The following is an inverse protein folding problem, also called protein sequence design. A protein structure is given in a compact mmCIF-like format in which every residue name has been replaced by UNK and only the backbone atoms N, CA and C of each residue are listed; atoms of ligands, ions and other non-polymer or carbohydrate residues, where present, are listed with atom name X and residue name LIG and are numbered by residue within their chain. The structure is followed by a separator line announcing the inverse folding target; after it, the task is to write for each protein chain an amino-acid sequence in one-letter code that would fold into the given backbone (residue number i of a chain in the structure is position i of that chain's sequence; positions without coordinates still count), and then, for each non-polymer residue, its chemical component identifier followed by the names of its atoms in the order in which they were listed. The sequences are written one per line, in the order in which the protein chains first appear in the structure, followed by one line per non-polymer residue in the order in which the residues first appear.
data_IF_530404355156
#
_entry.id   IF_530404355156
#
_cell.length_a   1.000
_cell.length_b   1.000
_cell.length_c   1.000
_cell.angle_alpha   90.00
_cell.angle_beta   90.00
_cell.angle_gamma   90.00
#
_symmetry.space_group_name_H-M   'P 1'
#
loop_
_entity.id
_entity.type
_entity.pdbx_description
1 polymer ?
#
# COMPACT_ATOMS: atom_id res chain seq x y z
N UNK A 1 -64.98 -53.75 -14.61
CA UNK A 1 -64.67 -52.56 -13.98
C UNK A 1 -63.45 -52.35 -13.86
N UNK A 2 -62.44 -51.25 -14.48
CA UNK A 2 -61.08 -50.96 -15.35
C UNK A 2 -60.78 -50.05 -13.73
N UNK A 3 -59.84 -50.37 -13.06
CA UNK A 3 -59.09 -49.20 -12.10
C UNK A 3 -58.02 -48.31 -13.22
N UNK A 4 -58.42 -46.76 -12.90
CA UNK A 4 -57.00 -46.26 -13.57
C UNK A 4 -56.17 -45.67 -12.78
N UNK A 5 -54.39 -46.38 -12.67
CA UNK A 5 -53.54 -45.73 -12.07
C UNK A 5 -53.36 -44.68 -12.19
N UNK A 6 -53.18 -43.88 -11.62
CA UNK A 6 -52.48 -42.16 -11.76
C UNK A 6 -51.19 -42.12 -10.99
N UNK A 7 -50.42 -41.81 -12.45
CA UNK A 7 -49.13 -41.84 -12.12
C UNK A 7 -48.68 -40.12 -11.89
N UNK A 8 -48.48 -39.82 -10.70
CA UNK A 8 -47.95 -38.26 -10.22
C UNK A 8 -46.36 -38.16 -10.31
N UNK A 9 -45.82 -37.35 -11.41
CA UNK A 9 -44.51 -37.25 -11.75
C UNK A 9 -44.52 -36.15 -10.59
N UNK A 10 -43.58 -35.99 -9.59
CA UNK A 10 -43.00 -35.27 -9.00
C UNK A 10 -41.63 -34.75 -9.75
N UNK A 11 -42.02 -33.14 -10.68
CA UNK A 11 -40.80 -32.50 -11.25
C UNK A 11 -40.10 -32.18 -9.78
N UNK A 12 -39.04 -32.57 -9.87
CA UNK A 12 -37.94 -31.57 -9.06
C UNK A 12 -37.09 -30.84 -9.53
N UNK A 13 -37.47 -29.64 -9.48
CA UNK A 13 -37.26 -28.26 -10.02
C UNK A 13 -35.59 -28.16 -9.37
N UNK A 14 -34.28 -28.96 -9.50
CA UNK A 14 -33.36 -28.42 -8.94
C UNK A 14 -32.75 -27.05 -9.46
N UNK A 15 -32.61 -26.34 -8.53
CA UNK A 15 -32.00 -24.75 -8.62
C UNK A 15 -30.50 -24.61 -8.62
N UNK A 16 -29.81 -25.13 -9.35
CA UNK A 16 -28.52 -25.34 -9.52
C UNK A 16 -27.86 -23.63 -8.86
N UNK A 17 -27.75 -23.52 -7.90
CA UNK A 17 -26.99 -22.43 -7.87
C UNK A 17 -25.90 -22.27 -8.38
N UNK A 18 -25.67 -21.65 -9.65
CA UNK A 18 -24.51 -21.42 -9.96
C UNK A 18 -23.65 -20.09 -9.53
N UNK A 19 -22.95 -20.38 -8.74
CA UNK A 19 -21.78 -19.63 -8.70
C UNK A 19 -21.12 -18.91 -9.88
N UNK A 20 -21.42 -17.97 -9.72
CA UNK A 20 -20.99 -17.18 -11.17
C UNK A 20 -19.81 -16.87 -10.73
N UNK A 21 -18.45 -17.28 -10.80
CA UNK A 21 -17.15 -17.15 -10.75
C UNK A 21 -17.13 -16.25 -12.11
N UNK A 22 -17.77 -14.67 -11.83
CA UNK A 22 -16.96 -13.50 -12.60
C UNK A 22 -15.09 -13.51 -12.86
N UNK A 23 -14.74 -14.21 -13.72
CA UNK A 23 -13.46 -14.16 -14.43
C UNK A 23 -13.55 -12.32 -14.05
N UNK A 24 -12.68 -11.83 -13.55
CA UNK A 24 -12.43 -10.95 -13.61
C UNK A 24 -11.52 -10.33 -14.93
N UNK A 25 -11.77 -9.46 -16.21
CA UNK A 25 -11.31 -9.94 -17.51
C UNK A 25 -9.83 -9.48 -17.05
N UNK A 26 -9.19 -10.20 -17.30
CA UNK A 26 -7.75 -9.59 -17.07
C UNK A 26 -7.49 -9.30 -18.45
N UNK A 27 -7.84 -7.79 -18.96
CA UNK A 27 -7.53 -7.35 -19.70
C UNK A 27 -5.81 -6.42 -19.55
N UNK A 28 -4.65 -6.97 -19.79
CA UNK A 28 -3.12 -6.31 -19.16
C UNK A 28 -3.50 -5.16 -19.54
N UNK A 29 -4.15 -4.18 -19.06
CA UNK A 29 -3.92 -2.92 -19.13
C UNK A 29 -3.52 -1.75 -17.87
N UNK A 30 -2.09 -2.42 -17.69
CA UNK A 30 -1.24 -1.67 -16.79
C UNK A 30 -1.18 -0.19 -17.07
N UNK A 31 -1.85 0.57 -18.14
CA UNK A 31 -1.98 1.74 -18.03
C UNK A 31 -3.36 2.45 -17.47
N UNK A 32 -3.77 2.22 -17.25
CA UNK A 32 -5.44 2.34 -16.56
C UNK A 32 -5.09 2.40 -14.89
N UNK A 33 -4.01 2.89 -13.95
CA UNK A 33 -3.85 2.91 -12.62
C UNK A 33 -4.34 1.95 -12.03
N UNK A 34 -3.84 0.25 -12.73
CA UNK A 34 -3.84 -0.33 -11.98
C UNK A 34 -2.32 -1.27 -11.39
N UNK A 35 -1.97 -2.07 -10.51
CA UNK A 35 -1.00 -3.19 -9.70
C UNK A 35 -1.38 -4.26 -10.63
N UNK A 36 -0.57 -5.19 -10.77
CA UNK A 36 -1.01 -6.46 -10.82
C UNK A 36 0.04 -7.64 -9.86
N UNK A 37 -0.62 -8.36 -9.51
CA UNK A 37 0.05 -9.13 -8.75
C UNK A 37 0.60 -10.20 -9.64
N UNK A 38 2.18 -10.42 -9.47
CA UNK A 38 2.74 -10.66 -10.39
C UNK A 38 3.59 -12.46 -9.36
N UNK A 39 3.79 -12.15 -8.41
CA UNK A 39 4.14 -13.37 -7.64
C UNK A 39 3.35 -13.24 -6.18
N UNK A 40 3.11 -14.28 -6.08
CA UNK A 40 2.38 -15.12 -4.87
C UNK A 40 2.42 -16.66 -4.63
N UNK A 41 3.76 -16.68 -3.54
CA UNK A 41 3.33 -17.55 -2.50
C UNK A 41 2.39 -17.79 -1.20
N UNK A 42 2.21 -18.47 -0.79
CA UNK A 42 0.97 -18.67 0.44
C UNK A 42 -0.13 -18.09 -0.28
N UNK A 43 -0.94 -17.59 0.47
CA UNK A 43 -2.38 -17.05 0.55
C UNK A 43 -2.30 -15.08 0.98
N UNK A 44 -3.38 -14.93 -0.02
CA UNK A 44 -3.60 -13.45 0.60
C UNK A 44 -5.08 -13.05 0.07
N UNK A 45 -5.56 -12.30 0.78
CA UNK A 45 -6.99 -11.94 0.20
C UNK A 45 -7.14 -10.70 -0.42
N UNK A 46 -8.38 -10.42 -0.66
CA UNK A 46 -8.76 -8.86 -1.02
C UNK A 46 -10.16 -8.61 -0.62
N UNK A 47 -10.27 -7.22 -0.49
CA UNK A 47 -11.35 -6.48 -0.29
C UNK A 47 -11.58 -5.68 -0.89
N UNK A 48 -12.56 -5.77 -1.90
CA UNK A 48 -12.98 -5.04 -3.26
C UNK A 48 -13.16 -3.46 -2.71
N UNK A 49 -12.68 -2.26 -2.73
CA UNK A 49 -12.78 -1.10 -2.41
C UNK A 49 -13.31 -0.85 -1.02
N UNK A 50 -12.44 -1.70 -0.36
CA UNK A 50 -12.84 -1.80 1.62
C UNK A 50 -14.57 -2.38 1.60
N UNK A 51 -15.19 -3.06 0.86
CA UNK A 51 -16.43 -3.40 1.09
C UNK A 51 -16.59 -4.71 0.44
N UNK A 52 -17.68 -5.24 1.36
CA UNK A 52 -18.35 -6.67 1.06
C UNK A 52 -17.48 -7.99 1.69
N UNK A 53 -17.12 -8.82 1.51
CA UNK A 53 -16.65 -9.96 1.60
C UNK A 53 -14.94 -10.01 1.59
N UNK A 54 -14.55 -10.66 1.95
CA UNK A 54 -12.52 -10.97 1.90
C UNK A 54 -12.68 -12.22 0.63
N UNK A 55 -12.35 -11.90 -0.55
CA UNK A 55 -11.89 -13.08 -1.52
C UNK A 55 -10.39 -13.23 -1.79
N UNK A 56 -10.08 -14.53 -2.19
CA UNK A 56 -8.72 -14.98 -2.46
C UNK A 56 -8.43 -14.02 -3.75
N UNK A 57 -6.70 -13.75 -3.13
CA UNK A 57 -6.48 -13.11 -4.27
C UNK A 57 -5.55 -14.28 -5.30
N UNK A 58 -4.94 -13.82 -6.42
CA UNK A 58 -4.56 -15.10 -7.24
C UNK A 58 -3.34 -14.42 -8.17
N UNK A 59 -2.90 -14.65 -8.38
CA UNK A 59 -1.58 -14.07 -9.62
C UNK A 59 -2.34 -13.66 -10.59
N UNK A 60 -1.69 -12.83 -11.76
CA UNK A 60 -2.93 -11.80 -12.61
C UNK A 60 -3.77 -11.12 -12.27
N UNK A 61 -4.18 -10.74 -10.77
CA UNK A 61 -5.29 -10.22 -10.15
C UNK A 61 -4.67 -8.74 -10.17
N UNK A 62 -5.82 -8.16 -10.44
CA UNK A 62 -5.73 -6.08 -10.68
C UNK A 62 -5.83 -6.11 -9.74
N UNK A 63 -5.22 -4.96 -8.70
CA UNK A 63 -5.48 -4.16 -7.64
C UNK A 63 -5.88 -2.84 -8.35
N UNK A 64 -6.62 -2.25 -7.54
CA UNK A 64 -7.18 -0.63 -8.14
C UNK A 64 -7.69 0.08 -6.56
N UNK A 65 -7.77 1.42 -6.88
CA UNK A 65 -7.65 2.14 -5.89
C UNK A 65 -9.04 1.73 -4.60
N UNK A 66 -8.95 2.25 -3.68
CA UNK A 66 -9.84 1.37 -2.49
C UNK A 66 -9.64 0.25 -2.00
N UNK A 67 -8.72 -0.88 -2.65
CA UNK A 67 -9.01 -2.42 -2.70
C UNK A 67 -7.75 -2.59 -1.56
N UNK A 68 -8.30 -3.31 -0.36
CA UNK A 68 -7.49 -3.71 1.04
C UNK A 68 -7.30 -5.13 0.90
N UNK A 69 -5.82 -5.29 0.94
CA UNK A 69 -4.97 -6.69 1.04
C UNK A 69 -4.88 -7.01 2.61
N UNK A 70 -4.83 -8.75 2.29
CA UNK A 70 -3.82 -9.03 3.80
C UNK A 70 -3.47 -10.24 3.17
N UNK A 71 -2.40 -10.38 3.74
CA UNK A 71 -1.51 -11.69 3.03
C UNK A 71 -1.10 -12.25 4.91
N UNK A 72 -1.57 -13.97 4.52
CA UNK A 72 -1.44 -14.41 5.58
C UNK A 72 0.09 -14.75 6.20
N UNK A 73 0.13 -15.86 7.24
CA UNK A 73 1.11 -16.46 7.80
C UNK A 73 1.90 -17.04 6.34
N UNK A 74 3.55 -16.63 6.25
CA UNK A 74 4.55 -17.14 5.90
C UNK A 74 4.40 -16.92 3.87
N UNK A 75 3.03 -16.08 3.46
CA UNK A 75 3.17 -16.01 2.14
C UNK A 75 4.08 -14.58 2.09
N UNK A 76 4.18 -14.47 0.65
CA UNK A 76 5.30 -13.33 -0.31
C UNK A 76 4.23 -13.18 -1.33
N UNK A 77 4.20 -11.76 -1.60
CA UNK A 77 3.92 -11.05 -3.02
C UNK A 77 4.12 -10.16 -3.50
N UNK A 78 4.14 -10.00 -4.76
CA UNK A 78 4.59 -9.12 -5.73
C UNK A 78 3.65 -8.55 -6.52
N UNK A 79 4.05 -7.18 -6.37
CA UNK A 79 3.09 -6.32 -7.46
C UNK A 79 3.45 -5.47 -8.44
N UNK A 80 3.57 -5.72 -9.67
CA UNK A 80 4.04 -4.60 -10.69
C UNK A 80 2.93 -3.98 -11.27
N UNK A 81 3.35 -2.53 -11.09
CA UNK A 81 2.91 -1.05 -11.41
C UNK A 81 3.17 -0.96 -12.86
N UNK A 82 2.05 -0.18 -13.40
CA UNK A 82 2.20 0.46 -15.05
C UNK A 82 3.89 1.10 -15.37
N UNK A 83 4.36 1.77 -14.38
CA UNK A 83 6.06 2.49 -14.42
C UNK A 83 6.95 1.69 -14.27
N UNK A 84 6.54 -0.05 -14.28
CA UNK A 84 7.64 -0.70 -13.88
C UNK A 84 8.24 -0.84 -12.71
N UNK A 85 7.50 0.14 -11.36
CA UNK A 85 7.59 0.01 -10.19
C UNK A 85 7.42 -1.09 -9.35
N UNK A 86 7.84 -1.82 -8.41
CA UNK A 86 7.61 -3.26 -7.64
C UNK A 86 7.08 -2.89 -6.49
N UNK A 87 6.42 -3.10 -5.59
CA UNK A 87 5.76 -3.61 -4.05
C UNK A 87 6.08 -4.94 -3.62
N UNK A 88 6.46 -5.43 -3.03
CA UNK A 88 5.96 -6.44 -2.11
C UNK A 88 6.26 -6.55 -0.91
N UNK A 89 5.01 -7.63 -0.06
CA UNK A 89 4.67 -8.00 1.10
C UNK A 89 5.23 -9.06 2.01
N UNK A 90 5.49 -9.01 2.42
CA UNK A 90 5.45 -10.16 3.69
C UNK A 90 4.36 -10.55 3.96
N UNK A 91 4.35 -11.89 4.84
CA UNK A 91 3.08 -12.61 5.51
C UNK A 91 3.18 -11.83 6.38
N UNK A 92 1.76 -11.94 6.76
CA UNK A 92 0.92 -11.41 8.02
C UNK A 92 0.93 -9.52 7.89
N UNK A 93 0.71 -9.09 6.49
CA UNK A 93 0.69 -7.86 6.34
C UNK A 93 -0.51 -7.06 5.51
N UNK A 94 -0.89 -6.27 6.18
CA UNK A 94 -2.53 -5.57 5.39
C UNK A 94 -1.87 -3.87 5.19
N UNK A 95 -2.56 -4.16 3.93
CA UNK A 95 -2.59 -2.64 3.06
C UNK A 95 -3.73 -2.32 2.47
N UNK A 96 -3.48 -0.73 2.29
CA UNK A 96 -4.53 -0.49 1.44
C UNK A 96 -4.18 0.50 0.16
N UNK A 97 -4.74 0.23 -0.97
CA UNK A 97 -4.67 1.05 -2.51
C UNK A 97 -5.15 2.61 -2.35
N UNK A 98 -4.26 2.99 -1.57
CA UNK A 98 -5.07 4.66 -1.38
C UNK A 98 -4.85 5.76 -3.00
N UNK A 99 -4.11 5.35 -3.45
CA UNK A 99 -3.76 6.02 -5.12
C UNK A 99 -3.10 5.24 -6.16
N UNK A 100 -3.37 4.97 -7.18
CA UNK A 100 -2.81 4.11 -7.90
C UNK A 100 -2.62 4.58 -9.80
N UNK A 101 -2.67 5.44 -9.60
CA UNK A 101 -1.95 6.35 -10.46
C UNK A 101 -0.60 5.88 -11.45
N UNK A 102 -0.10 4.97 -12.05
CA UNK A 102 0.77 4.50 -11.96
C UNK A 102 1.42 5.31 -13.51
N UNK A 103 0.87 6.25 -14.25
CA UNK A 103 2.00 7.03 -14.92
C UNK A 103 1.86 6.34 -16.23
N UNK A 104 1.68 6.64 -17.12
CA UNK A 104 1.47 6.01 -18.45
C UNK A 104 1.61 7.25 -19.69
N UNK A 105 2.76 7.27 -20.60
CA UNK A 105 2.75 8.26 -21.62
C UNK A 105 2.72 9.71 -20.66
N UNK A 106 2.02 10.92 -21.14
CA UNK A 106 2.57 12.13 -20.30
C UNK A 106 1.73 11.78 -18.79
N UNK A 107 1.29 11.34 -18.39
CA UNK A 107 0.27 11.59 -17.19
C UNK A 107 1.24 11.59 -16.00
N UNK A 108 1.11 12.22 -15.04
CA UNK A 108 1.93 11.80 -14.07
C UNK A 108 1.62 10.64 -13.11
N UNK A 109 2.90 9.90 -12.30
CA UNK A 109 2.58 8.94 -11.62
C UNK A 109 2.18 9.85 -10.64
N UNK A 110 0.80 9.08 -9.46
CA UNK A 110 0.23 9.07 -8.31
C UNK A 110 0.32 7.98 -7.86
N UNK A 111 0.91 7.38 -6.50
CA UNK A 111 0.58 6.26 -5.87
C UNK A 111 0.99 6.38 -4.86
N UNK A 112 -0.28 6.07 -3.82
CA UNK A 112 0.22 5.76 -2.43
C UNK A 112 -0.30 4.64 -2.03
N UNK A 113 0.52 3.92 -1.42
CA UNK A 113 -0.06 2.48 -0.53
C UNK A 113 0.24 2.63 0.66
N UNK A 114 -0.74 2.80 1.41
CA UNK A 114 -0.97 2.40 3.22
C UNK A 114 -1.06 1.59 3.42
N UNK A 115 0.12 0.87 4.21
CA UNK A 115 0.48 0.05 5.25
C UNK A 115 0.07 0.21 6.66
N UNK A 116 -0.82 -0.71 6.52
CA UNK A 116 -1.21 -0.83 8.17
C UNK A 116 -0.81 -1.66 8.91
N UNK A 117 -0.09 -2.87 8.57
CA UNK A 117 0.37 -3.64 9.18
C UNK A 117 1.40 -4.60 8.42
N UNK A 118 2.71 -4.81 9.02
CA UNK A 118 3.19 -5.77 8.89
C UNK A 118 4.74 -5.12 7.37
N UNK A 119 5.30 -6.14 6.42
CA UNK A 119 6.31 -5.39 5.55
C UNK A 119 6.11 -5.23 4.52
N UNK A 120 6.40 -3.89 3.95
CA UNK A 120 6.63 -3.38 2.28
C UNK A 120 7.85 -3.50 2.11
N UNK A 121 8.65 -3.89 0.94
CA UNK A 121 9.64 -3.35 0.21
C UNK A 121 8.97 -2.70 -1.19
N UNK A 122 9.86 -2.18 -1.52
CA UNK A 122 9.78 -1.03 -2.54
C UNK A 122 10.58 -0.72 -3.26
N UNK A 123 10.64 -1.55 -4.51
CA UNK A 123 11.81 -1.37 -5.95
C UNK A 123 11.35 -0.31 -6.80
N UNK A 124 11.22 1.19 -6.88
CA UNK A 124 10.78 2.46 -7.35
C UNK A 124 11.20 2.91 -8.75
N UNK A 125 10.69 2.66 -9.62
CA UNK A 125 11.35 3.26 -10.78
C UNK A 125 11.71 4.54 -10.96
N UNK A 126 12.70 4.87 -11.38
CA UNK A 126 13.22 6.37 -12.06
C UNK A 126 12.38 7.03 -12.69
N UNK A 127 11.38 7.71 -12.39
CA UNK A 127 10.91 8.26 -13.24
C UNK A 127 11.61 9.85 -14.32
N UNK A 128 11.78 9.20 -15.62
CA UNK A 128 12.44 10.29 -16.52
C UNK A 128 11.34 11.70 -17.26
N UNK A 129 11.85 12.31 -16.78
CA UNK A 129 10.88 13.31 -16.69
C UNK A 129 9.75 13.91 -16.71
N UNK A 130 9.11 13.20 -15.78
CA UNK A 130 7.88 13.26 -15.05
C UNK A 130 7.80 13.86 -13.58
N UNK A 131 7.16 14.84 -13.71
CA UNK A 131 6.66 15.27 -11.91
C UNK A 131 5.50 14.24 -11.61
N UNK A 132 5.86 13.12 -10.86
CA UNK A 132 5.12 12.19 -9.98
C UNK A 132 5.35 11.79 -8.40
N UNK A 133 4.13 11.83 -7.78
CA UNK A 133 4.48 11.24 -6.39
C UNK A 133 4.54 9.25 -6.48
N UNK A 134 5.39 9.13 -5.62
CA UNK A 134 5.30 7.53 -4.72
C UNK A 134 5.41 8.00 -3.48
N UNK A 135 4.38 7.09 -2.94
CA UNK A 135 4.58 7.15 -1.72
C UNK A 135 4.19 6.04 -0.58
N UNK A 136 4.88 5.29 0.11
CA UNK A 136 4.59 4.58 1.62
C UNK A 136 4.06 4.92 2.43
N UNK A 137 2.79 4.90 3.09
CA UNK A 137 2.07 5.30 4.13
C UNK A 137 1.67 4.40 4.88
N UNK A 138 1.74 5.02 6.48
CA UNK A 138 1.03 4.12 7.28
C UNK A 138 0.50 4.92 8.53
N UNK A 139 0.07 4.58 9.74
CA UNK A 139 -0.91 5.73 10.25
C UNK A 139 -0.03 6.42 11.45
N UNK A 140 1.41 6.61 11.27
CA UNK A 140 2.16 7.48 11.66
C UNK A 140 3.32 7.72 10.81
N UNK A 141 3.74 7.74 9.64
CA UNK A 141 4.52 8.41 8.82
C UNK A 141 4.39 8.42 7.41
N UNK A 142 4.82 8.98 6.55
CA UNK A 142 5.01 9.11 4.59
C UNK A 142 6.37 8.82 4.67
N UNK A 143 6.46 7.85 3.70
CA UNK A 143 7.24 7.78 3.01
C UNK A 143 7.37 8.20 1.47
N UNK A 144 7.82 9.47 1.11
CA UNK A 144 7.77 9.71 -0.18
C UNK A 144 9.30 9.64 -0.80
N UNK A 145 8.92 9.35 -2.11
CA UNK A 145 10.43 8.50 -3.02
C UNK A 145 10.11 8.85 -4.43
N UNK A 146 11.58 9.17 -5.01
CA UNK A 146 11.45 8.86 -6.11
C UNK A 146 12.65 8.39 -7.00
N UNK A 147 12.46 7.33 -7.64
CA UNK A 147 13.64 5.96 -7.65
C UNK A 147 14.63 5.90 -6.75
N UNK A 148 14.00 4.90 -5.89
CA UNK A 148 14.23 4.01 -4.61
C UNK A 148 14.16 2.71 -4.63
N UNK A 149 14.98 2.44 -3.44
CA UNK A 149 15.06 0.76 -3.26
C UNK A 149 14.55 1.37 -1.49
N UNK A 150 13.89 0.68 -0.86
CA UNK A 150 13.71 0.86 0.27
C UNK A 150 12.55 0.31 1.22
N UNK A 151 12.57 -0.08 2.55
CA UNK A 151 11.20 -1.25 2.80
C UNK A 151 11.00 -0.19 4.27
N UNK A 152 9.30 -0.55 4.44
CA UNK A 152 8.72 -0.16 5.32
C UNK A 152 8.07 -1.10 6.33
N UNK A 153 8.52 -1.32 7.81
CA UNK A 153 8.01 -2.15 8.84
C UNK A 153 6.81 -1.23 9.94
N UNK A 154 5.86 -1.61 9.95
CA UNK A 154 4.77 -1.29 10.13
C UNK A 154 4.32 -2.05 11.47
N UNK A 155 4.79 -2.20 12.70
CA UNK A 155 4.37 -2.58 14.08
C UNK A 155 3.11 -2.69 14.49
N UNK A 156 2.57 -3.42 15.59
CA UNK A 156 1.28 -3.64 16.14
C UNK A 156 1.21 -2.67 16.93
N UNK A 157 2.13 -1.65 17.10
CA UNK A 157 1.88 -0.70 18.36
C UNK A 157 1.92 1.13 17.16
N UNK A 158 1.88 0.39 16.21
CA UNK A 158 2.05 1.71 14.75
C UNK A 158 3.08 2.36 14.67
N UNK A 159 4.19 2.14 15.10
CA UNK A 159 5.85 1.90 15.06
C UNK A 159 6.04 1.96 13.63
N UNK A 160 6.74 2.85 13.09
CA UNK A 160 7.26 2.23 11.79
C UNK A 160 8.47 2.56 11.84
N UNK A 161 9.51 1.54 10.89
CA UNK A 161 10.38 1.40 10.44
C UNK A 161 11.00 1.74 8.80
N UNK A 162 11.81 2.47 8.49
CA UNK A 162 12.34 2.56 7.49
C UNK A 162 13.74 2.67 7.34
N UNK A 163 13.94 1.85 5.80
CA UNK A 163 14.96 2.15 5.67
C UNK A 163 15.49 1.77 4.05
N UNK A 164 16.75 2.39 3.88
CA UNK A 164 16.85 2.47 2.37
C UNK A 164 18.18 2.23 1.73
N UNK A 165 17.58 1.32 1.05
CA UNK A 165 18.95 0.78 0.54
C UNK A 165 19.98 1.78 -0.78
N UNK A 166 19.14 2.11 -1.62
CA UNK A 166 19.23 2.95 -2.63
C UNK A 166 18.43 4.02 -2.98
N UNK A 167 18.80 5.15 -3.32
CA UNK A 167 18.34 6.56 -3.39
C UNK A 167 18.15 7.13 -2.24
N UNK A 168 16.85 8.13 -2.18
CA UNK A 168 16.54 8.76 -1.00
C UNK A 168 15.41 8.97 -1.05
N UNK A 169 15.15 9.03 0.31
CA UNK A 169 13.45 8.77 0.96
C UNK A 169 13.22 10.35 1.84
N UNK A 170 12.26 10.47 1.70
CA UNK A 170 11.56 11.77 2.39
C UNK A 170 10.61 11.16 3.34
N UNK A 171 10.62 11.33 5.02
CA UNK A 171 9.99 10.41 5.90
C UNK A 171 9.45 11.78 6.45
N UNK A 172 8.03 11.97 6.62
CA UNK A 172 7.36 12.97 7.16
C UNK A 172 6.58 12.04 8.41
N UNK A 173 6.55 12.60 9.79
CA UNK A 173 6.04 12.13 10.42
C UNK A 173 4.37 12.47 10.91
N UNK A 174 3.45 11.68 11.60
CA UNK A 174 2.39 12.23 11.40
C UNK A 174 1.55 11.67 10.15
N UNK A 175 0.91 10.29 9.93
CA UNK A 175 0.32 9.66 8.78
C UNK A 175 -0.95 9.68 8.72
N UNK A 176 -1.46 10.88 9.28
CA UNK A 176 -2.65 11.28 8.59
C UNK A 176 -3.00 11.46 7.23
N UNK A 177 -3.25 11.04 6.14
CA UNK A 177 -3.54 11.60 5.11
C UNK A 177 -4.25 12.85 5.13
N UNK A 178 -3.57 13.62 4.32
CA UNK A 178 -3.95 15.11 4.47
C UNK A 178 -5.39 14.55 3.28
N UNK A 179 -6.28 15.14 4.41
CA UNK A 179 -7.75 15.29 3.60
C UNK A 179 -7.06 17.17 3.20
N UNK A 180 -7.49 17.26 2.06
CA UNK A 180 -7.39 18.29 1.27
C UNK A 180 -7.82 19.69 2.60
N UNK A 181 -6.34 20.68 2.89
CA UNK A 181 -7.30 21.50 3.69
C UNK A 181 -8.36 22.38 3.21
N UNK A 182 -9.41 22.15 4.39
CA UNK A 182 -10.75 22.83 3.99
C UNK A 182 -10.49 24.19 3.65
N UNK A 183 -10.64 25.05 2.95
CA UNK A 183 -10.73 26.58 2.48
C UNK A 183 -10.82 27.37 3.73
N UNK A 184 -10.34 27.76 4.44
CA UNK A 184 -10.31 28.69 5.89
C UNK A 184 -10.93 29.92 5.22
N UNK A 185 -12.23 29.90 5.61
CA UNK A 185 -13.43 30.79 5.66
C UNK A 185 -12.70 32.75 5.65
N UNK A 186 -13.31 33.58 5.50
CA UNK A 186 -12.44 34.92 5.48
C UNK A 186 -12.38 35.15 7.05
N UNK A 187 -11.22 35.50 7.52
CA UNK A 187 -11.09 35.81 9.22
C UNK A 187 -12.00 36.87 9.63
N UNK A 188 -12.38 36.70 10.77
CA UNK A 188 -13.98 37.39 11.21
C UNK A 188 -12.93 38.14 12.68
N UNK A 189 -12.78 39.37 12.30
CA UNK A 189 -12.23 39.56 13.44
C UNK A 189 -12.32 39.98 14.73
N UNK A 190 -12.11 39.55 15.98
CA UNK A 190 -12.39 38.82 16.87
C UNK A 190 -10.74 39.76 17.95
N UNK A 191 -11.16 40.84 18.84
CA UNK A 191 -10.54 41.61 19.38
C UNK A 191 -9.90 40.52 20.87
N UNK A 192 -8.22 40.18 20.65
CA UNK A 192 -7.79 39.19 21.03
C UNK A 192 -7.28 39.59 22.59
N UNK A 193 -7.87 38.63 23.51
CA UNK A 193 -6.36 38.70 24.79
C UNK A 193 -4.86 38.73 24.64
N UNK A 194 -4.08 39.66 25.48
CA UNK A 194 -2.83 39.30 25.55
C UNK A 194 -2.46 37.71 25.16
N UNK A 195 -1.27 37.60 24.36
CA UNK A 195 -0.66 36.85 23.96
C UNK A 195 -0.02 35.93 25.07
N UNK A 196 -0.23 34.12 25.50
CA UNK A 196 -0.10 33.70 26.71
C UNK A 196 1.52 32.71 25.47
N UNK A 197 2.29 32.41 25.55
CA UNK A 197 3.22 31.87 25.01
C UNK A 197 2.59 29.95 24.72
N UNK A 198 1.90 29.81 23.61
CA UNK A 198 1.27 28.68 23.62
C UNK A 198 2.17 27.84 22.88
N UNK A 199 1.88 26.61 23.06
CA UNK A 199 2.51 25.10 22.43
C UNK A 199 2.80 25.82 20.92
N UNK A 200 4.55 25.75 21.13
CA UNK A 200 4.66 25.79 19.61
C UNK A 200 4.25 25.04 18.58
N UNK A 201 3.45 25.26 17.24
CA UNK A 201 3.09 24.82 16.46
C UNK A 201 4.19 24.53 15.65
N UNK A 202 4.83 23.33 15.71
CA UNK A 202 6.03 22.47 14.86
C UNK A 202 5.26 22.23 13.12
N UNK A 203 6.57 23.57 12.57
CA UNK A 203 6.33 23.64 11.36
C UNK A 203 6.27 22.49 10.38
N UNK A 204 5.31 21.46 9.28
CA UNK A 204 5.50 20.82 8.86
C UNK A 204 6.96 20.18 8.00
N UNK A 205 7.57 21.13 7.82
CA UNK A 205 9.33 21.35 7.51
C UNK A 205 10.07 20.71 8.92
N UNK A 206 10.13 20.67 10.36
CA UNK A 206 10.34 20.32 11.20
C UNK A 206 9.90 19.04 11.39
N UNK A 207 9.19 18.13 10.70
CA UNK A 207 9.30 16.89 10.76
C UNK A 207 9.27 15.71 9.23
N UNK A 208 10.16 16.84 8.65
CA UNK A 208 10.68 16.26 7.28
C UNK A 208 11.91 15.57 7.48
N UNK A 209 12.22 14.03 7.75
CA UNK A 209 13.61 13.82 7.87
C UNK A 209 13.88 12.70 6.31
N UNK A 210 14.88 13.45 5.94
CA UNK A 210 15.55 12.92 4.48
C UNK A 210 16.55 12.06 4.93
N UNK A 211 16.21 10.19 4.41
CA UNK A 211 17.23 9.54 4.73
C UNK A 211 17.65 8.73 3.35
N UNK A 212 18.75 8.80 3.58
CA UNK A 212 20.12 8.15 2.62
C UNK A 212 20.36 6.81 2.32
N UNK A 213 20.71 6.29 1.10
CA UNK A 213 21.16 4.96 1.34
C UNK A 213 21.86 4.50 2.20
N UNK A 214 21.59 3.22 2.70
CA UNK A 214 22.12 2.21 3.92
C UNK A 214 21.89 3.15 5.52
N UNK A 215 20.94 4.58 4.97
CA UNK A 215 20.48 4.77 6.57
C UNK A 215 18.91 4.14 6.87
N UNK A 216 18.34 4.49 8.11
CA UNK A 216 17.73 3.96 8.79
C UNK A 216 17.02 5.13 9.74
N UNK A 217 15.53 5.34 9.75
CA UNK A 217 14.69 5.99 10.52
C UNK A 217 13.73 4.96 11.23
N UNK A 218 13.53 5.31 12.90
CA UNK A 218 12.20 4.58 13.11
C UNK A 218 10.71 6.00 13.38
N UNK A 219 10.10 5.69 13.34
CA UNK A 219 8.77 6.63 13.30
C UNK A 219 8.01 6.12 14.69
N UNK A 220 8.02 6.70 15.83
CA UNK A 220 7.09 6.68 17.37
C UNK A 220 5.59 5.94 17.16
N UNK A 221 4.77 5.69 17.38
CA UNK A 221 3.26 5.34 17.53
C UNK A 221 2.87 6.23 17.33
N UNK A 222 3.28 7.92 18.40
CA UNK A 222 3.54 9.17 18.28
C UNK A 222 3.75 9.84 17.10
N UNK A 223 4.21 9.24 16.25
CA UNK A 223 4.58 9.91 14.61
C UNK A 223 6.36 10.67 14.89
N UNK A 224 6.25 10.39 15.96
CA UNK A 224 7.28 11.67 15.86
C UNK A 224 9.15 10.93 15.56
N UNK A 225 9.55 11.13 14.02
CA UNK A 225 10.27 10.62 13.84
C UNK A 225 12.02 10.61 14.34
N UNK A 226 12.54 9.29 15.03
CA UNK A 226 13.87 9.85 15.27
C UNK A 226 15.07 10.42 14.47
N UNK A 227 16.12 10.54 14.82
CA UNK A 227 17.47 10.56 13.94
C UNK A 227 17.30 9.77 12.77
N UNK A 228 17.85 9.66 11.98
CA UNK A 228 18.53 8.83 11.13
C UNK A 228 19.74 8.77 11.59
N UNK A 229 19.89 7.52 11.36
CA UNK A 229 21.20 6.28 11.58
C UNK A 229 21.63 5.22 10.18
N UNK A 230 22.79 4.95 10.32
CA UNK A 230 23.58 4.09 9.21
C UNK A 230 22.82 2.62 9.81
N UNK A 231 22.63 1.90 9.14
CA UNK A 231 22.91 0.55 9.30
C UNK A 231 23.49 -0.58 8.34
N UNK A 232 23.83 -1.78 8.72
CA UNK A 232 24.81 -2.48 7.53
C UNK A 232 24.15 -3.73 7.50
N UNK A 233 24.62 -3.94 6.02
CA UNK A 233 23.34 -5.50 5.49
C UNK A 233 23.80 -6.49 6.36
N UNK A 234 24.71 -6.95 7.43
CA UNK A 234 24.44 -7.76 8.55
C UNK A 234 23.52 -7.46 9.25
N UNK A 235 23.69 -6.16 9.76
CA UNK A 235 22.47 -5.98 10.79
C UNK A 235 21.21 -6.33 10.16
N UNK A 236 20.60 -6.11 8.87
CA UNK A 236 19.45 -6.35 8.25
C UNK A 236 19.38 -7.45 7.62
N UNK A 237 20.12 -8.53 7.79
CA UNK A 237 19.70 -9.70 7.06
C UNK A 237 18.65 -10.51 8.03
N UNK A 238 17.66 -11.30 7.11
CA UNK A 238 16.66 -12.21 7.01
C UNK A 238 16.04 -12.32 6.16
N UNK A 239 15.53 -13.45 5.47
CA UNK A 239 15.05 -14.31 4.76
C UNK A 239 14.44 -13.63 4.04
N UNK A 240 13.56 -12.37 4.18
CA UNK A 240 12.65 -11.74 3.41
C UNK A 240 13.61 -10.58 2.97
N UNK A 241 14.48 -10.16 3.85
CA UNK A 241 15.66 -8.92 3.09
C UNK A 241 16.21 -9.93 1.69
N UNK A 242 16.77 -11.21 2.00
CA UNK A 242 17.48 -11.70 0.48
C UNK A 242 16.99 -12.62 -0.27
N UNK A 243 15.62 -12.39 0.28
CA UNK A 243 14.67 -12.88 -0.94
C UNK A 243 14.36 -11.32 -1.87
N UNK A 244 13.88 -10.16 -1.10
CA UNK A 244 13.37 -9.28 -2.05
C UNK A 244 14.90 -8.69 -2.82
N UNK A 245 15.98 -8.76 -2.14
CA UNK A 245 17.97 -8.23 -2.72
C UNK A 245 18.06 -9.00 -4.27
N UNK A 246 17.14 -10.54 -3.45
CA UNK A 246 17.51 -11.44 -5.11
C UNK A 246 17.07 -11.20 -6.46
N UNK A 247 15.48 -10.79 -5.76
CA UNK A 247 14.73 -10.35 -7.23
C UNK A 247 14.92 -8.92 -7.79
N UNK A 248 15.32 -8.63 -6.93
CA UNK A 248 16.17 -7.15 -7.28
C UNK A 248 16.45 -6.76 -8.70
N UNK A 249 17.81 -8.01 -8.07
CA UNK A 249 19.52 -8.29 -8.99
C UNK A 249 18.80 -9.38 -10.15
N UNK A 250 17.58 -9.48 -10.23
CA UNK A 250 17.31 -10.28 -11.54
C UNK A 250 16.00 -9.33 -12.89
N UNK A 251 16.25 -7.89 -12.01
CA UNK A 251 15.50 -7.35 -13.07
C UNK A 251 16.45 -6.22 -13.81
#
# INVERSE_FOLDING_TARGET
MKAKTLFLIALFFFCGFRSADAKRATTLDIGKGAAIVRFLKGSAEILEKGKGPWTSLKIDDALQEGDHVRTKEGAQMELLLGDHSRLRFAGNSEFRVVRMGAGGGSAPRDVNVHVTLGKAWANVAKAVGTKGNFAVSCDTAVAGVRGTVFRVNVDQDRSALVRVYDGTVHVTGGGKVMDKPEPIGPPTRIPGPTPVPGPHTVSREEWTVIIKAMQQVRVGSDGVPDKPRDFTEKEDRDEWVEWNRTRDREL
#
